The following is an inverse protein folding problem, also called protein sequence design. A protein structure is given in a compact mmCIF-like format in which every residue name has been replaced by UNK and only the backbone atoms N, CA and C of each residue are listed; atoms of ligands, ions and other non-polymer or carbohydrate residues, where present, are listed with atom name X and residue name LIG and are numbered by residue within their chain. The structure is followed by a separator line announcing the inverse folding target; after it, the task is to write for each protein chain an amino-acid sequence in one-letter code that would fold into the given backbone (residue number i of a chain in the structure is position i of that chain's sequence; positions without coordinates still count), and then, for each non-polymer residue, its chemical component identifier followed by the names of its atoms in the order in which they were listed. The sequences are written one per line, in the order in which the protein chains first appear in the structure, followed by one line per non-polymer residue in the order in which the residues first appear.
data_IF_735548193490
#
_entry.id   IF_735548193490
#
_cell.length_a   1.000
_cell.length_b   1.000
_cell.length_c   1.000
_cell.angle_alpha   90.00
_cell.angle_beta   90.00
_cell.angle_gamma   90.00
#
_symmetry.space_group_name_H-M   'P 1'
#
loop_
_entity.id
_entity.type
_entity.pdbx_description
1 polymer ?
#
# COMPACT_ATOMS: atom_id res chain seq x y z
N UNK A 1 -63.08 -33.11 -21.28
CA UNK A 1 -61.73 -33.88 -20.92
C UNK A 1 -60.43 -33.42 -20.57
N UNK A 2 -60.33 -32.76 -20.00
CA UNK A 2 -59.71 -33.86 -18.33
C UNK A 2 -58.10 -34.37 -18.63
N UNK A 3 -57.56 -33.66 -18.15
CA UNK A 3 -57.12 -32.97 -16.81
C UNK A 3 -55.45 -32.22 -16.52
N UNK A 4 -55.29 -31.16 -16.11
CA UNK A 4 -55.09 -30.78 -14.80
C UNK A 4 -54.21 -31.47 -13.79
N UNK A 5 -52.98 -31.08 -13.38
CA UNK A 5 -52.35 -31.28 -12.20
C UNK A 5 -51.83 -29.76 -11.72
N UNK A 6 -52.17 -29.34 -10.68
CA UNK A 6 -51.55 -28.22 -9.73
C UNK A 6 -51.44 -29.17 -8.76
N UNK A 7 -50.27 -28.36 -8.06
CA UNK A 7 -49.82 -29.14 -6.31
C UNK A 7 -48.80 -28.49 -5.99
N UNK A 8 -49.47 -27.01 -5.25
CA UNK A 8 -48.90 -26.17 -4.18
C UNK A 8 -49.24 -27.18 -2.91
N UNK A 9 -49.07 -26.56 -1.68
CA UNK A 9 -47.85 -26.49 -1.04
C UNK A 9 -47.70 -27.24 0.35
N UNK A 10 -46.05 -27.38 0.96
CA UNK A 10 -46.21 -27.91 2.51
C UNK A 10 -45.10 -27.03 3.46
N UNK A 11 -45.95 -26.73 3.99
CA UNK A 11 -45.53 -25.43 5.27
C UNK A 11 -44.97 -26.68 6.46
N UNK A 12 -43.99 -25.89 7.21
CA UNK A 12 -43.72 -26.41 8.80
C UNK A 12 -42.37 -25.70 8.85
N UNK A 13 -41.61 -24.75 9.36
CA UNK A 13 -42.02 -24.00 10.61
C UNK A 13 -40.88 -25.30 11.72
N UNK A 14 -40.06 -24.71 12.42
CA UNK A 14 -39.30 -23.43 13.57
C UNK A 14 -37.82 -23.90 13.03
N UNK A 15 -37.35 -22.16 13.32
CA UNK A 15 -37.23 -21.25 14.12
C UNK A 15 -35.50 -21.90 14.98
N UNK A 16 -34.99 -20.64 15.26
CA UNK A 16 -34.28 -19.93 16.03
C UNK A 16 -32.74 -20.77 16.51
N UNK A 17 -31.70 -19.93 15.97
CA UNK A 17 -30.93 -19.64 16.80
C UNK A 17 -29.84 -17.93 16.94
N UNK A 18 -30.39 -17.30 17.29
CA UNK A 18 -29.63 -16.26 18.10
C UNK A 18 -28.11 -15.48 18.01
N UNK A 19 -28.00 -14.34 17.51
CA UNK A 19 -26.99 -13.42 17.86
C UNK A 19 -25.58 -14.16 18.42
N UNK A 20 -24.65 -13.72 18.01
CA UNK A 20 -23.72 -13.49 19.20
C UNK A 20 -22.39 -11.81 18.11
N UNK A 21 -22.77 -10.58 18.56
CA UNK A 21 -21.40 -9.72 18.92
C UNK A 21 -20.49 -10.33 19.64
N UNK A 22 -19.40 -10.52 19.08
CA UNK A 22 -18.09 -10.29 20.14
C UNK A 22 -17.22 -10.12 19.42
N UNK A 23 -16.58 -8.93 20.49
CA UNK A 23 -15.02 -7.97 20.09
C UNK A 23 -13.92 -9.14 20.19
N UNK A 24 -12.93 -9.01 19.58
CA UNK A 24 -11.64 -9.15 20.34
C UNK A 24 -9.99 -8.62 19.63
N UNK A 25 -9.55 -7.09 20.35
CA UNK A 25 -8.74 -6.69 19.83
C UNK A 25 -7.90 -7.34 20.87
N UNK A 26 -6.90 -7.70 19.79
CA UNK A 26 -5.23 -8.42 20.69
C UNK A 26 -4.37 -7.09 20.51
N UNK A 27 -4.12 -6.88 21.83
CA UNK A 27 -3.05 -6.23 22.24
C UNK A 27 -2.19 -7.23 23.43
N UNK A 28 -0.84 -8.12 22.36
CA UNK A 28 -0.35 -8.85 22.88
C UNK A 28 1.08 -7.80 23.60
N UNK A 29 1.14 -7.94 24.90
CA UNK A 29 2.16 -7.31 25.73
C UNK A 29 3.04 -8.72 26.12
N UNK A 30 4.57 -8.94 25.33
CA UNK A 30 4.76 -9.73 25.65
C UNK A 30 6.23 -9.26 26.67
N UNK A 31 5.80 -9.85 27.78
CA UNK A 31 7.08 -9.64 28.65
C UNK A 31 8.06 -10.62 28.91
N UNK A 32 9.20 -10.52 28.62
CA UNK A 32 10.65 -10.99 28.32
C UNK A 32 11.50 -11.21 29.81
N UNK A 33 11.00 -12.45 30.13
CA UNK A 33 12.14 -12.61 31.23
C UNK A 33 13.19 -14.00 31.03
N UNK A 34 14.29 -13.56 30.18
CA UNK A 34 14.99 -14.74 30.00
C UNK A 34 16.61 -14.48 30.15
N UNK A 35 16.83 -15.15 31.44
CA UNK A 35 18.60 -16.22 31.50
C UNK A 35 19.68 -15.21 30.12
N UNK A 36 20.99 -14.30 30.82
CA UNK A 36 21.87 -14.20 30.52
C UNK A 36 22.45 -15.78 30.08
N UNK A 37 22.55 -15.93 28.43
CA UNK A 37 23.30 -16.75 27.67
C UNK A 37 24.80 -15.58 26.92
N UNK A 38 25.79 -16.35 27.68
CA UNK A 38 27.40 -15.55 27.02
C UNK A 38 27.01 -14.45 25.67
N UNK A 39 27.13 -13.64 25.62
CA UNK A 39 27.20 -12.45 24.75
C UNK A 39 28.41 -13.01 23.66
N UNK A 40 28.17 -13.26 22.34
CA UNK A 40 28.33 -13.38 21.24
C UNK A 40 29.33 -11.98 21.34
N UNK A 41 30.43 -11.80 21.27
CA UNK A 41 30.61 -10.00 20.99
C UNK A 41 30.10 -9.34 19.60
N UNK A 42 29.13 -8.77 20.15
CA UNK A 42 28.61 -7.85 19.35
C UNK A 42 28.98 -7.43 18.04
N UNK A 43 28.65 -7.68 16.91
CA UNK A 43 29.44 -7.40 15.56
C UNK A 43 29.24 -5.87 15.85
N UNK A 44 30.33 -5.75 15.45
CA UNK A 44 30.55 -4.20 15.29
C UNK A 44 29.48 -3.73 14.59
N UNK A 45 28.10 -2.52 14.74
CA UNK A 45 27.40 -2.27 13.56
C UNK A 45 28.03 -1.58 12.23
N UNK A 46 27.96 -1.97 11.25
CA UNK A 46 28.37 -1.98 10.10
C UNK A 46 28.78 0.22 9.84
N UNK A 47 29.66 0.94 9.64
CA UNK A 47 29.84 2.32 9.90
C UNK A 47 27.96 3.21 8.83
N UNK A 48 28.03 4.37 9.71
CA UNK A 48 26.62 4.82 9.25
C UNK A 48 26.98 5.41 7.97
N UNK A 49 28.56 5.49 7.49
CA UNK A 49 28.74 6.07 6.08
C UNK A 49 28.37 4.82 5.09
N UNK A 50 29.11 3.77 5.45
CA UNK A 50 28.90 2.50 4.63
C UNK A 50 27.44 1.96 4.16
N UNK A 51 26.65 2.81 5.45
CA UNK A 51 24.96 2.35 5.32
C UNK A 51 24.54 2.91 4.38
N UNK A 52 25.10 4.34 4.50
CA UNK A 52 24.58 5.61 3.79
C UNK A 52 24.86 5.27 2.21
N UNK A 53 25.99 5.33 2.08
CA UNK A 53 26.03 4.42 1.10
C UNK A 53 25.93 3.69 -0.04
N UNK A 54 25.72 2.84 0.87
CA UNK A 54 24.85 1.07 0.39
C UNK A 54 22.88 1.97 -0.04
N UNK A 55 22.72 2.79 0.66
CA UNK A 55 21.30 3.22 0.87
C UNK A 55 21.25 4.02 -0.66
N UNK A 56 22.13 4.83 -0.70
CA UNK A 56 22.25 6.28 -1.96
C UNK A 56 22.35 5.18 -3.27
N UNK A 57 23.16 4.02 -3.15
CA UNK A 57 23.37 2.82 -4.19
C UNK A 57 22.37 1.97 -4.60
N UNK A 58 21.55 1.52 -3.85
CA UNK A 58 20.39 0.90 -3.79
C UNK A 58 19.45 1.60 -4.13
N UNK A 59 19.03 2.73 -4.00
CA UNK A 59 18.42 3.97 -4.63
C UNK A 59 18.44 4.13 -5.91
N UNK A 60 19.83 3.97 -5.96
CA UNK A 60 20.43 4.93 -7.69
C UNK A 60 19.69 4.00 -8.60
N UNK A 61 20.28 2.36 -8.55
CA UNK A 61 20.19 1.24 -9.18
C UNK A 61 18.41 0.90 -9.14
N UNK A 62 17.69 1.30 -8.68
CA UNK A 62 16.32 0.90 -8.29
C UNK A 62 14.99 1.90 -8.65
N UNK A 63 15.08 3.40 -8.59
CA UNK A 63 14.47 4.47 -8.51
C UNK A 63 13.63 4.63 -10.03
N UNK A 64 14.55 3.38 -11.19
CA UNK A 64 13.98 3.62 -12.23
C UNK A 64 12.43 2.64 -12.16
N UNK A 65 12.68 1.58 -11.48
CA UNK A 65 11.72 0.75 -11.51
C UNK A 65 10.98 1.01 -10.55
N UNK A 66 11.51 1.98 -9.35
CA UNK A 66 10.13 2.01 -8.42
C UNK A 66 9.54 3.39 -8.98
N UNK A 67 9.70 4.36 -9.75
CA UNK A 67 8.95 5.21 -10.42
C UNK A 67 8.14 4.62 -11.80
N UNK A 68 8.41 3.38 -11.77
CA UNK A 68 7.34 2.56 -12.81
C UNK A 68 6.26 2.29 -12.40
N UNK A 69 6.71 1.91 -11.09
CA UNK A 69 5.73 0.84 -10.13
C UNK A 69 5.01 1.78 -9.63
N UNK A 70 5.06 3.33 -9.07
CA UNK A 70 4.26 4.17 -9.00
C UNK A 70 3.58 4.54 -9.83
N UNK A 71 3.86 4.88 -10.89
CA UNK A 71 3.03 5.09 -12.34
C UNK A 71 1.93 4.54 -12.55
N UNK A 72 2.07 3.33 -12.10
CA UNK A 72 1.34 2.39 -12.86
C UNK A 72 -0.03 1.83 -11.51
N UNK A 73 0.49 2.06 -9.92
CA UNK A 73 -0.01 2.34 -8.98
C UNK A 73 -1.22 3.50 -9.35
N UNK A 74 -0.48 5.01 -9.87
CA UNK A 74 -1.17 6.10 -9.77
C UNK A 74 -2.43 5.70 -11.05
N UNK A 75 -2.02 4.88 -12.23
CA UNK A 75 -3.23 4.71 -12.87
C UNK A 75 -4.05 4.14 -12.42
N UNK A 76 -4.04 3.32 -11.51
CA UNK A 76 -5.37 2.35 -11.32
C UNK A 76 -6.19 3.25 -10.16
N UNK A 77 -5.34 4.09 -9.57
CA UNK A 77 -5.72 4.67 -8.12
C UNK A 77 -6.69 5.75 -8.96
N UNK A 78 -6.42 6.56 -10.41
CA UNK A 78 -7.25 7.39 -11.01
C UNK A 78 -8.36 6.86 -11.36
N UNK A 79 -8.18 5.61 -11.91
CA UNK A 79 -9.21 4.88 -12.14
C UNK A 79 -10.71 4.43 -11.08
N UNK A 80 -10.19 4.11 -10.09
CA UNK A 80 -10.65 3.81 -8.76
C UNK A 80 -11.51 5.16 -8.38
N UNK A 81 -10.56 6.74 -8.73
CA UNK A 81 -11.28 7.54 -7.70
C UNK A 81 -12.49 8.16 -9.27
N UNK A 82 -12.13 7.94 -10.49
CA UNK A 82 -13.47 8.12 -11.21
C UNK A 82 -14.78 7.34 -10.98
N UNK A 83 -14.28 6.07 -10.67
CA UNK A 83 -15.00 5.20 -10.51
C UNK A 83 -16.00 5.36 -9.25
N UNK A 84 -15.61 6.21 -8.14
CA UNK A 84 -15.83 6.22 -6.96
C UNK A 84 -16.47 7.64 -7.00
N UNK A 85 -16.03 8.67 -7.69
CA UNK A 85 -17.05 9.80 -8.14
C UNK A 85 -18.21 9.55 -8.49
N UNK A 86 -18.33 8.45 -9.66
CA UNK A 86 -19.47 8.17 -10.37
C UNK A 86 -20.93 7.52 -9.35
N UNK A 87 -20.06 6.61 -8.90
CA UNK A 87 -21.07 5.87 -7.21
C UNK A 87 -21.51 7.02 -6.61
N UNK A 88 -20.70 8.24 -6.38
CA UNK A 88 -21.22 9.09 -5.45
C UNK A 88 -22.07 9.78 -5.99
N UNK A 89 -22.09 9.97 -7.11
CA UNK A 89 -23.16 10.91 -8.48
C UNK A 89 -24.38 10.01 -8.02
N UNK A 90 -24.27 8.68 -8.14
CA UNK A 90 -25.52 7.74 -8.44
C UNK A 90 -26.15 7.77 -6.83
N UNK A 91 -24.88 7.75 -5.87
CA UNK A 91 -25.86 7.55 -4.48
C UNK A 91 -26.77 9.14 -3.90
N UNK A 92 -26.08 9.99 -4.57
CA UNK A 92 -26.50 11.62 -4.41
C UNK A 92 -28.36 11.89 -5.39
N UNK A 93 -27.92 11.33 -6.07
CA UNK A 93 -29.38 10.85 -7.10
C UNK A 93 -30.21 10.21 -6.21
N UNK A 94 -29.73 9.37 -5.79
CA UNK A 94 -30.84 8.38 -4.78
C UNK A 94 -31.27 8.91 -3.90
N UNK A 95 -30.15 9.45 -3.19
CA UNK A 95 -30.52 10.63 -2.05
C UNK A 95 -31.86 11.34 -2.32
N UNK A 96 -31.69 12.31 -3.28
CA UNK A 96 -32.31 13.18 -3.94
C UNK A 96 -33.98 12.89 -4.25
N UNK A 97 -33.53 11.13 -4.99
CA UNK A 97 -34.89 10.82 -5.33
C UNK A 97 -35.85 10.07 -3.98
N UNK A 98 -35.54 9.78 -2.58
CA UNK A 98 -35.41 9.25 -1.38
C UNK A 98 -36.03 10.43 -0.91
N UNK A 99 -35.48 11.55 -0.82
CA UNK A 99 -36.10 12.78 -0.17
C UNK A 99 -37.38 13.01 -1.22
N UNK A 100 -37.88 12.92 -1.82
CA UNK A 100 -39.37 13.12 -3.07
C UNK A 100 -40.10 12.57 -2.58
N UNK A 101 -39.72 11.02 -2.36
CA UNK A 101 -40.69 10.06 -1.89
C UNK A 101 -41.36 10.59 -0.64
N UNK A 102 -40.15 10.89 0.48
CA UNK A 102 -40.80 11.61 1.72
C UNK A 102 -41.19 12.83 2.16
N UNK A 103 -41.48 13.16 1.28
CA UNK A 103 -41.95 14.29 0.96
C UNK A 103 -43.95 14.26 0.15
N UNK A 104 -43.59 13.82 -0.90
CA UNK A 104 -44.70 12.66 -1.12
C UNK A 104 -45.69 11.78 -0.33
N UNK A 105 -44.82 11.09 0.30
CA UNK A 105 -45.46 10.38 1.75
C UNK A 105 -45.64 10.93 2.50
N UNK A 106 -45.31 12.30 3.15
CA UNK A 106 -45.55 13.59 4.03
C UNK A 106 -47.15 14.08 3.84
N UNK A 107 -46.86 14.51 3.01
CA UNK A 107 -48.36 15.06 1.88
C UNK A 107 -49.75 13.94 2.02
N UNK A 108 -49.48 13.13 1.84
CA UNK A 108 -50.11 11.88 1.60
C UNK A 108 -50.61 11.86 3.31
N UNK A 109 -49.84 11.40 4.02
CA UNK A 109 -49.84 11.19 5.78
C UNK A 109 -51.12 12.17 5.87
N UNK A 110 -50.21 13.41 5.43
CA UNK A 110 -51.31 14.89 5.94
C UNK A 110 -52.57 14.90 5.40
N UNK A 111 -52.89 14.45 4.45
CA UNK A 111 -54.15 14.68 3.29
C UNK A 111 -54.74 13.64 3.67
N UNK A 112 -54.59 12.87 4.37
CA UNK A 112 -55.62 12.00 4.95
C UNK A 112 -56.10 11.62 6.33
N UNK A 113 -55.33 12.80 7.24
CA UNK A 113 -56.21 12.76 8.72
C UNK A 113 -56.96 13.71 8.86
N UNK A 114 -57.43 14.54 8.28
CA UNK A 114 -59.03 15.29 7.89
C UNK A 114 -60.21 14.25 7.37
N UNK A 115 -60.23 13.53 6.67
CA UNK A 115 -60.87 12.47 6.47
C UNK A 115 -61.00 11.81 7.35
N UNK A 116 -60.18 11.44 7.77
CA UNK A 116 -60.43 10.22 9.26
C UNK A 116 -61.04 11.01 10.54
N UNK A 117 -60.64 12.08 10.80
CA UNK A 117 -61.10 12.87 11.68
C UNK A 117 -62.48 13.11 11.24
N UNK A 118 -63.34 13.60 10.35
CA UNK A 118 -64.38 13.50 9.82
C UNK A 118 -64.98 12.65 10.19
N UNK A 119 -64.56 11.32 9.64
CA UNK A 119 -65.39 9.84 9.35
C UNK A 119 -65.40 9.42 11.24
N UNK A 120 -64.49 9.40 11.95
CA UNK A 120 -64.85 9.45 13.27
C UNK A 120 -66.13 10.14 13.71
N UNK A 121 -65.86 11.69 13.79
CA UNK A 121 -66.96 12.63 14.65
C UNK A 121 -68.01 11.90 13.58
N UNK A 122 -68.75 11.95 12.80
CA UNK A 122 -69.87 11.30 11.93
C UNK A 122 -70.46 10.10 12.47
N UNK A 123 -69.24 8.75 12.78
CA UNK A 123 -69.76 7.88 13.48
C UNK A 123 -70.15 8.05 14.93
N UNK A 124 -69.61 9.06 15.42
CA UNK A 124 -70.17 8.98 16.96
C UNK A 124 -71.59 10.09 17.12
N UNK A 125 -71.22 11.00 15.92
CA UNK A 125 -72.89 11.64 15.74
C UNK A 125 -74.18 10.70 15.22
N UNK A 126 -74.03 9.97 14.32
CA UNK A 126 -74.81 8.64 13.70
C UNK A 126 -75.20 7.82 14.90
N UNK A 127 -74.04 7.65 16.14
CA UNK A 127 -74.87 6.50 17.34
C UNK A 127 -75.40 7.66 18.23
N UNK A 128 -75.44 8.83 18.40
CA UNK A 128 -75.61 9.60 19.25
C UNK A 128 -77.34 10.14 18.70
N UNK A 129 -77.65 10.26 17.12
CA UNK A 129 -78.85 10.43 16.77
C UNK A 129 -79.50 9.12 16.87
N UNK A 130 -78.96 7.98 17.14
CA UNK A 130 -79.78 6.74 17.22
C UNK A 130 -80.18 6.34 18.89
N UNK A 131 -79.57 6.67 19.58
CA UNK A 131 -80.00 6.98 21.13
C UNK A 131 -81.01 7.94 21.36
N UNK A 132 -80.72 8.78 20.48
CA UNK A 132 -81.94 9.81 20.59
C UNK A 132 -83.50 9.74 20.00
N UNK A 133 -83.81 8.58 19.26
CA UNK A 133 -84.42 8.82 17.85
C UNK A 133 -85.78 8.95 18.52
N UNK A 134 -87.00 9.98 18.61
CA UNK A 134 -88.25 9.57 19.04
C UNK A 134 -89.33 10.50 17.98
N UNK A 135 -90.27 10.01 17.48
CA UNK A 135 -90.79 8.67 18.69
C UNK A 135 -90.37 7.02 17.44
N UNK A 136 -90.03 6.34 18.72
CA UNK A 136 -89.57 4.97 18.28
C UNK A 136 -90.32 4.19 17.91
N UNK A 137 -90.56 4.55 16.28
CA UNK A 137 -91.62 3.91 15.17
C UNK A 137 -90.85 3.03 14.48
N UNK A 138 -90.86 1.62 14.10
CA UNK A 138 -89.84 0.83 13.14
C UNK A 138 -88.93 1.38 11.85
N UNK A 139 -89.65 2.19 11.46
CA UNK A 139 -89.27 3.00 10.24
C UNK A 139 -88.10 3.96 10.65
N UNK A 140 -87.88 5.26 11.71
CA UNK A 140 -87.02 6.07 12.41
C UNK A 140 -85.57 5.06 12.98
N UNK A 141 -85.62 3.84 13.51
CA UNK A 141 -84.77 3.28 14.08
C UNK A 141 -84.27 2.59 13.14
N UNK A 142 -84.47 1.85 12.07
CA UNK A 142 -84.25 1.59 10.70
C UNK A 142 -83.16 2.36 9.92
N UNK A 143 -83.30 3.54 9.90
CA UNK A 143 -83.18 4.65 9.19
C UNK A 143 -82.06 5.23 10.06
N UNK A 144 -81.53 5.45 11.46
CA UNK A 144 -81.03 5.58 12.22
C UNK A 144 -79.92 4.52 12.02
N UNK A 145 -80.03 3.36 12.15
CA UNK A 145 -79.55 1.62 12.64
C UNK A 145 -78.24 2.16 10.98
N UNK A 146 -78.97 2.25 10.36
CA UNK A 146 -78.54 2.16 8.23
C UNK A 146 -77.75 3.41 8.65
N UNK A 147 -78.12 4.26 8.72
CA UNK A 147 -77.02 5.60 9.16
C UNK A 147 -75.89 5.22 9.96
N UNK A 148 -75.90 4.33 10.87
CA UNK A 148 -74.55 4.53 11.98
C UNK A 148 -74.30 2.88 10.74
N UNK A 149 -74.44 2.27 10.52
CA UNK A 149 -73.67 1.31 9.75
C UNK A 149 -72.71 1.57 8.24
N UNK A 150 -73.19 2.75 7.96
CA UNK A 150 -72.72 3.79 6.89
C UNK A 150 -71.68 4.42 7.17
N UNK A 151 -71.47 4.72 8.59
CA UNK A 151 -70.58 5.45 9.07
C UNK A 151 -69.87 4.86 9.54
N UNK A 152 -69.96 3.77 10.11
CA UNK A 152 -68.52 2.39 10.51
C UNK A 152 -68.17 2.16 9.42
N UNK A 153 -68.44 1.92 8.58
CA UNK A 153 -68.15 1.48 6.67
C UNK A 153 -67.12 2.86 6.62
N UNK A 154 -67.67 3.71 6.27
CA UNK A 154 -66.75 4.86 5.95
C UNK A 154 -65.39 5.15 6.99
N UNK A 155 -65.81 4.98 8.69
CA UNK A 155 -64.87 5.02 9.41
C UNK A 155 -63.51 3.80 9.07
N UNK A 156 -63.90 2.86 8.73
CA UNK A 156 -63.27 1.81 8.52
C UNK A 156 -62.68 2.06 7.23
N UNK A 157 -62.79 2.36 6.04
CA UNK A 157 -62.20 2.34 5.22
C UNK A 157 -61.23 3.60 4.78
N UNK A 158 -61.86 4.77 6.10
CA UNK A 158 -60.86 5.54 6.13
C UNK A 158 -59.88 5.32 7.10
N UNK A 159 -59.89 4.56 8.31
CA UNK A 159 -59.22 3.91 9.24
C UNK A 159 -58.42 3.28 8.34
N UNK A 160 -58.32 2.45 7.73
CA UNK A 160 -57.36 1.34 6.69
C UNK A 160 -56.74 2.22 5.68
N UNK A 161 -56.85 3.25 5.27
CA UNK A 161 -56.66 4.15 3.74
C UNK A 161 -55.58 4.84 5.08
N UNK A 162 -55.77 5.51 6.13
CA UNK A 162 -54.74 6.56 6.52
C UNK A 162 -53.39 5.10 7.58
N UNK A 163 -54.15 4.18 7.76
CA UNK A 163 -52.71 3.03 8.42
C UNK A 163 -51.78 2.74 6.98
N UNK A 164 -52.36 2.24 5.74
CA UNK A 164 -51.51 2.49 4.45
C UNK A 164 -50.90 3.79 4.19
N UNK A 165 -51.24 4.15 4.65
CA UNK A 165 -50.35 5.73 4.11
C UNK A 165 -49.42 6.05 5.51
N UNK A 166 -49.76 5.58 6.75
CA UNK A 166 -48.67 5.53 7.18
C UNK A 166 -47.23 4.56 8.01
N UNK A 167 -47.54 3.99 6.95
CA UNK A 167 -46.98 2.46 6.83
C UNK A 167 -46.27 2.96 6.09
N UNK A 168 -46.32 3.81 4.66
CA UNK A 168 -45.63 4.58 3.64
C UNK A 168 -44.85 5.25 3.77
N UNK A 169 -45.12 6.42 4.97
CA UNK A 169 -44.25 7.27 5.10
C UNK A 169 -43.39 7.00 6.23
N UNK A 170 -43.50 5.63 7.01
CA UNK A 170 -42.29 5.12 7.95
C UNK A 170 -41.44 4.55 6.75
N UNK A 171 -41.57 3.70 5.74
CA UNK A 171 -41.29 3.27 4.83
C UNK A 171 -40.18 4.51 4.31
N UNK A 172 -40.55 5.72 3.42
CA UNK A 172 -40.16 6.38 3.40
C UNK A 172 -39.01 7.46 4.38
N UNK A 173 -38.98 7.60 5.15
CA UNK A 173 -38.64 7.55 6.28
C UNK A 173 -37.27 7.32 6.55
N UNK A 174 -37.14 5.87 6.48
CA UNK A 174 -36.24 4.73 5.94
C UNK A 174 -35.28 4.74 5.67
N UNK A 175 -36.25 4.89 4.08
CA UNK A 175 -35.61 4.79 2.61
C UNK A 175 -34.29 6.33 2.45
N UNK A 176 -35.17 7.47 3.03
CA UNK A 176 -34.16 8.41 2.70
C UNK A 176 -33.03 8.41 4.03
N UNK A 177 -33.15 8.22 5.10
CA UNK A 177 -32.47 7.78 6.07
C UNK A 177 -31.04 6.94 5.57
N UNK A 178 -31.61 6.35 4.71
CA UNK A 178 -30.37 4.84 4.27
C UNK A 178 -29.40 5.21 3.37
N UNK A 179 -30.22 6.02 2.54
CA UNK A 179 -29.86 7.04 1.01
C UNK A 179 -28.63 8.12 1.53
N UNK A 180 -29.17 8.82 2.44
CA UNK A 180 -28.13 9.99 2.95
C UNK A 180 -26.97 9.35 3.82
N UNK A 181 -27.07 8.39 4.52
CA UNK A 181 -25.87 7.54 4.97
C UNK A 181 -25.16 6.80 3.59
N UNK A 182 -25.63 6.52 2.84
CA UNK A 182 -24.78 5.85 1.60
C UNK A 182 -24.25 6.98 0.87
N UNK A 183 -24.96 8.22 0.67
CA UNK A 183 -24.49 9.42 -0.17
C UNK A 183 -22.55 9.85 0.75
N UNK A 184 -23.31 9.86 2.17
CA UNK A 184 -21.91 10.48 3.22
C UNK A 184 -20.72 8.95 3.33
N UNK A 185 -21.17 7.81 3.02
CA UNK A 185 -20.09 7.16 2.57
C UNK A 185 -19.60 7.28 1.79
N UNK A 186 -20.12 7.16 0.39
CA UNK A 186 -19.06 7.18 -0.82
C UNK A 186 -18.50 8.68 -1.00
N UNK A 187 -18.75 9.64 -0.29
CA UNK A 187 -18.36 11.09 -0.18
C UNK A 187 -17.25 11.03 0.64
N UNK A 188 -17.44 10.20 1.58
CA UNK A 188 -15.35 9.89 2.68
C UNK A 188 -14.79 8.49 1.70
N UNK A 189 -15.29 7.69 0.91
CA UNK A 189 -14.37 7.26 0.07
C UNK A 189 -14.05 7.79 -1.30
N UNK A 190 -14.69 8.86 -2.04
CA UNK A 190 -13.89 9.81 -2.74
C UNK A 190 -13.32 10.21 -2.52
N UNK A 191 -12.84 10.93 -0.80
CA UNK A 191 -12.34 11.79 -0.43
C UNK A 191 -10.75 10.91 -0.09
N UNK A 192 -10.83 9.85 0.31
CA UNK A 192 -9.99 8.81 0.81
C UNK A 192 -9.35 8.27 -0.57
N UNK A 193 -10.15 8.08 -1.90
CA UNK A 193 -9.29 7.80 -2.92
C UNK A 193 -8.53 9.00 -3.76
N UNK A 194 -9.06 10.34 -3.67
CA UNK A 194 -8.28 11.63 -4.19
C UNK A 194 -7.21 11.76 -3.39
N UNK A 195 -6.94 11.59 -1.53
CA UNK A 195 -6.03 11.53 -1.26
C UNK A 195 -4.47 10.58 -1.40
N UNK A 196 -5.21 9.73 -1.96
CA UNK A 196 -4.31 8.40 -2.31
C UNK A 196 -3.12 8.78 -3.47
N UNK A 197 -3.96 9.25 -4.56
CA UNK A 197 -3.94 9.60 -5.65
C UNK A 197 -2.56 11.24 -5.29
N UNK A 198 -2.97 12.06 -4.68
CA UNK A 198 -2.39 12.96 -4.44
C UNK A 198 -0.94 12.73 -3.47
N UNK A 199 -1.11 11.64 -2.57
CA UNK A 199 0.22 11.06 -2.28
C UNK A 199 1.19 10.33 -2.88
N UNK A 200 0.57 9.62 -4.11
CA UNK A 200 1.05 8.93 -4.80
C UNK A 200 1.97 9.75 -5.97
N UNK A 201 1.34 11.03 -6.48
CA UNK A 201 1.57 11.82 -6.99
C UNK A 201 3.08 12.81 -6.66
N UNK A 202 2.72 12.96 -5.04
CA UNK A 202 4.40 13.58 -3.97
C UNK A 202 5.54 13.09 -4.18
N UNK A 203 5.00 11.97 -4.23
CA UNK A 203 5.80 10.23 -4.10
C UNK A 203 7.09 10.25 -5.59
N UNK A 204 5.72 10.81 -6.40
CA UNK A 204 6.78 10.37 -7.68
C UNK A 204 7.51 11.83 -7.87
N UNK A 205 6.95 12.66 -7.48
CA UNK A 205 7.51 13.83 -7.75
C UNK A 205 9.20 13.90 -6.91
N UNK A 206 8.61 13.39 -5.95
CA UNK A 206 10.27 13.32 -4.64
C UNK A 206 11.23 12.52 -5.69
N UNK A 207 11.00 11.57 -6.10
CA UNK A 207 12.25 11.03 -6.43
C UNK A 207 13.22 11.84 -7.82
N UNK A 208 14.60 11.59 -6.73
CA UNK A 208 15.76 11.99 -7.23
C UNK A 208 16.08 11.42 -8.35
N UNK A 209 16.57 11.87 -9.61
CA UNK A 209 17.36 10.85 -10.91
C UNK A 209 18.41 9.83 -9.97
N UNK A 210 18.74 8.84 -10.88
CA UNK A 210 19.55 7.86 -10.39
C UNK A 210 21.27 8.41 -10.68
N UNK A 211 21.58 9.91 -11.20
CA UNK A 211 22.58 10.04 -11.38
C UNK A 211 22.87 10.79 -10.26
N UNK A 212 21.73 11.49 -9.58
CA UNK A 212 22.18 12.79 -8.23
C UNK A 212 22.16 11.68 -7.29
N UNK A 213 21.65 10.53 -7.24
CA UNK A 213 21.83 9.42 -6.08
C UNK A 213 23.32 9.01 -6.08
N UNK A 214 23.78 8.52 -7.37
CA UNK A 214 24.95 8.14 -7.57
C UNK A 214 26.33 9.39 -6.85
N UNK A 215 25.73 10.39 -7.57
CA UNK A 215 26.52 11.64 -6.89
C UNK A 215 26.98 11.16 -5.27
N UNK A 216 25.65 11.57 -4.81
CA UNK A 216 25.48 11.54 -3.08
C UNK A 216 26.32 10.18 -2.62
N UNK A 217 26.91 9.31 -3.36
CA UNK A 217 27.19 7.69 -2.59
C UNK A 217 28.47 8.69 -3.28
N UNK A 218 28.91 8.86 -4.04
CA UNK A 218 30.18 9.10 -4.53
C UNK A 218 30.87 10.29 -3.32
N UNK A 219 29.98 11.29 -2.64
CA UNK A 219 30.53 12.01 -1.70
C UNK A 219 30.69 11.94 -0.77
N UNK A 220 30.02 10.40 -0.24
CA UNK A 220 30.73 9.85 0.95
C UNK A 220 31.84 8.90 0.81
N UNK A 221 32.08 8.68 -0.34
CA UNK A 221 33.13 7.70 -0.78
C UNK A 221 34.18 7.15 0.50
N UNK A 222 34.73 8.37 0.38
CA UNK A 222 36.19 8.48 1.45
C UNK A 222 35.78 8.34 2.46
N UNK A 223 34.44 8.76 3.35
CA UNK A 223 34.14 8.77 4.46
C UNK A 223 33.88 7.07 5.05
N UNK A 224 33.49 6.46 4.19
CA UNK A 224 33.19 5.08 3.81
C UNK A 224 34.35 4.52 4.26
N UNK A 225 35.54 4.14 3.90
CA UNK A 225 36.98 3.96 3.46
C UNK A 225 37.48 4.41 4.81
N UNK A 226 37.35 5.52 5.59
CA UNK A 226 38.07 5.93 7.02
C UNK A 226 37.43 5.67 7.96
N UNK A 227 36.24 5.43 8.17
CA UNK A 227 35.42 4.43 8.65
C UNK A 227 35.26 2.86 8.99
N UNK A 228 35.45 2.17 7.90
CA UNK A 228 35.20 1.28 7.53
C UNK A 228 36.52 0.55 8.37
N UNK A 229 38.12 1.23 7.52
CA UNK A 229 38.76 0.37 7.79
C UNK A 229 39.43 0.10 9.58
N UNK A 230 39.31 1.16 10.34
CA UNK A 230 39.58 0.70 11.47
C UNK A 230 38.83 -0.09 12.58
N UNK A 231 37.50 -0.66 11.84
CA UNK A 231 36.63 -1.53 12.36
C UNK A 231 36.49 -2.71 11.65
N UNK A 232 37.46 -2.92 10.59
CA UNK A 232 36.88 -4.23 9.62
C UNK A 232 37.33 -5.25 10.14
N UNK A 233 36.36 -6.41 9.64
CA UNK A 233 36.84 -7.84 9.71
C UNK A 233 35.97 -8.90 8.65
N UNK A 234 36.65 -9.74 8.55
CA UNK A 234 36.28 -10.68 7.84
C UNK A 234 34.71 -11.12 7.35
N UNK A 235 33.88 -10.82 8.75
CA UNK A 235 32.79 -10.78 8.94
C UNK A 235 31.81 -9.62 8.25
N UNK A 236 32.37 -8.83 7.69
CA UNK A 236 31.81 -7.83 6.68
C UNK A 236 31.61 -7.76 5.56
N UNK A 237 32.49 -8.97 5.04
CA UNK A 237 32.60 -9.48 3.81
C UNK A 237 31.22 -10.53 3.19
N UNK A 238 30.97 -10.90 1.85
CA UNK A 238 29.43 -11.63 1.62
C UNK A 238 30.37 -11.83 -0.10
N UNK A 239 30.08 -12.79 -0.02
CA UNK A 239 30.57 -13.70 -1.60
C UNK A 239 29.53 -13.06 -2.47
N UNK A 240 29.76 -12.20 -3.85
CA UNK A 240 28.97 -12.27 -4.76
C UNK A 240 29.63 -13.10 -6.14
N UNK A 241 29.32 -14.29 -6.97
CA UNK A 241 29.73 -14.24 -7.85
C UNK A 241 30.96 -14.61 -8.15
N UNK A 242 31.23 -15.34 -7.21
CA UNK A 242 32.82 -16.10 -6.45
C UNK A 242 33.59 -14.59 -6.47
N UNK A 243 33.35 -13.53 -5.92
CA UNK A 243 34.28 -12.24 -5.07
C UNK A 243 33.54 -12.16 -4.10
N UNK A 244 34.80 -12.16 -3.28
CA UNK A 244 35.09 -11.81 -1.66
C UNK A 244 34.35 -10.09 -1.73
N UNK A 245 33.20 -9.47 -1.17
CA UNK A 245 33.33 -7.97 -1.38
C UNK A 245 32.71 -7.69 0.09
N UNK A 246 32.85 -6.25 0.40
CA UNK A 246 32.15 -5.96 1.63
C UNK A 246 30.64 -5.53 1.30
N UNK A 247 30.05 -5.73 2.32
CA UNK A 247 28.56 -6.05 2.58
C UNK A 247 28.04 -4.86 1.85
N UNK A 248 28.41 -3.81 2.30
CA UNK A 248 27.71 -2.25 1.64
C UNK A 248 28.16 -1.90 0.22
N UNK A 249 29.26 -3.11 -1.07
CA UNK A 249 29.36 -3.06 -1.89
C UNK A 249 28.48 -3.79 -3.26
N UNK A 250 27.93 -4.78 -2.56
CA UNK A 250 27.61 -6.01 -2.76
C UNK A 250 26.77 -6.21 -3.76
N UNK A 251 25.20 -5.19 -3.34
CA UNK A 251 24.07 -5.25 -4.36
C UNK A 251 25.14 -4.28 -5.75
N UNK A 252 25.65 -3.40 -5.49
CA UNK A 252 26.08 -2.53 -6.34
C UNK A 252 26.79 -3.28 -7.08
N UNK A 253 27.74 -4.11 -6.87
CA UNK A 253 29.03 -5.08 -7.46
C UNK A 253 28.00 -6.03 -8.29
N UNK A 254 27.01 -6.83 -7.86
CA UNK A 254 25.93 -7.66 -8.32
C UNK A 254 25.42 -6.99 -9.57
N UNK A 255 25.27 -6.12 -9.25
CA UNK A 255 24.25 -5.18 -10.33
C UNK A 255 25.20 -4.75 -11.28
N UNK A 256 26.29 -4.26 -11.47
CA UNK A 256 27.86 -4.66 -12.66
C UNK A 256 27.76 -5.37 -13.40
N UNK A 257 27.94 -6.09 -12.24
CA UNK A 257 28.49 -8.06 -12.92
C UNK A 257 27.32 -8.54 -14.22
N UNK A 258 26.00 -7.90 -13.42
CA UNK A 258 24.52 -8.46 -13.79
C UNK A 258 24.45 -7.68 -15.69
N UNK A 259 24.73 -6.54 -15.33
CA UNK A 259 24.37 -5.26 -16.14
C UNK A 259 25.48 -5.37 -17.52
N UNK A 260 26.59 -6.09 -17.00
CA UNK A 260 27.66 -6.12 -17.88
C UNK A 260 27.58 -7.37 -18.78
N UNK A 261 26.76 -8.37 -18.06
CA UNK A 261 26.78 -9.69 -18.96
C UNK A 261 25.40 -10.02 -20.16
N UNK A 262 24.74 -9.06 -19.45
CA UNK A 262 23.27 -8.44 -20.70
C UNK A 262 24.00 -7.87 -21.40
N UNK A 263 24.58 -7.20 -21.03
CA UNK A 263 25.78 -6.26 -22.64
C UNK A 263 26.77 -7.10 -23.52
N UNK A 264 26.73 -8.33 -22.88
CA UNK A 264 27.51 -9.72 -23.20
C UNK A 264 29.01 -9.87 -22.98
N UNK A 265 28.97 -8.93 -22.10
CA UNK A 265 30.53 -8.78 -21.65
C UNK A 265 30.51 -10.00 -20.00
N UNK A 266 31.96 -10.55 -20.37
CA UNK A 266 31.45 -11.68 -19.13
C UNK A 266 32.82 -11.53 -18.30
N UNK A 267 32.16 -10.53 -17.28
CA UNK A 267 33.28 -9.90 -15.91
C UNK A 267 33.45 -11.50 -14.68
N UNK A 268 34.86 -11.54 -14.29
CA UNK A 268 34.74 -11.78 -12.61
C UNK A 268 35.56 -11.04 -12.35
N UNK A 269 35.91 -10.99 -10.89
CA UNK A 269 36.85 -10.35 -10.06
C UNK A 269 37.58 -11.12 -8.78
N UNK A 270 39.26 -10.42 -8.37
CA UNK A 270 39.25 -10.98 -7.37
C UNK A 270 39.13 -9.64 -6.63
N UNK A 271 38.11 -10.32 -5.18
CA UNK A 271 38.19 -9.03 -4.13
C UNK A 271 38.70 -8.86 -2.70
N UNK A 272 38.15 -8.79 -1.65
CA UNK A 272 38.88 -9.09 -0.87
C UNK A 272 40.69 -10.07 0.04
N UNK A 273 41.39 -9.11 0.31
CA UNK A 273 42.47 -10.13 0.28
C UNK A 273 43.10 -9.28 1.60
N UNK A 274 43.59 -10.76 2.52
CA UNK A 274 44.29 -10.04 3.73
C UNK A 274 45.84 -9.11 4.09
N UNK A 275 45.84 -8.73 4.88
CA UNK A 275 47.24 -7.72 5.08
C UNK A 275 48.68 -8.33 5.00
N UNK A 276 48.14 -10.10 5.06
CA UNK A 276 49.21 -10.43 5.29
C UNK A 276 49.39 -10.77 3.80
N UNK A 277 48.46 -11.49 3.01
CA UNK A 277 48.16 -11.82 1.48
C UNK A 277 49.27 -10.48 0.83
N UNK A 278 48.67 -8.73 0.88
CA UNK A 278 49.34 -7.82 0.63
C UNK A 278 50.51 -7.44 0.74
N UNK A 279 51.11 -8.09 2.12
CA UNK A 279 52.51 -8.21 2.66
C UNK A 279 53.03 -9.02 1.42
N UNK A 280 52.72 -10.35 1.68
CA UNK A 280 53.30 -11.45 0.48
C UNK A 280 53.64 -10.94 -1.10
N UNK A 281 52.45 -10.46 -1.34
CA UNK A 281 52.24 -9.66 -2.94
C UNK A 281 53.66 -8.20 -3.17
N UNK A 282 53.77 -7.93 -1.93
CA UNK A 282 54.70 -6.43 -2.12
C UNK A 282 56.48 -7.44 -2.12
N UNK A 283 56.58 -8.84 -1.40
CA UNK A 283 57.81 -9.55 -1.55
C UNK A 283 57.76 -10.48 -3.10
N UNK A 284 56.79 -10.34 -3.50
CA UNK A 284 56.49 -11.00 -4.97
C UNK A 284 56.30 -10.09 -5.61
N UNK A 285 56.50 -8.72 -6.21
CA UNK A 285 56.21 -7.72 -6.80
C UNK A 285 57.19 -7.29 -6.49
N UNK A 286 58.61 -7.57 -6.18
CA UNK A 286 59.84 -7.00 -5.66
C UNK A 286 60.19 -4.95 -5.45
N UNK A 287 58.80 -5.02 -4.08
CA UNK A 287 58.89 -3.73 -3.63
C UNK A 287 60.27 -3.60 -2.97
N UNK A 288 60.69 -2.38 -3.13
CA UNK A 288 62.15 -2.15 -2.18
C UNK A 288 62.03 -2.05 -1.00
N UNK A 289 60.61 -1.61 -0.13
CA UNK A 289 60.63 -2.06 1.12
C UNK A 289 58.90 -2.52 1.12
N UNK A 290 58.66 -2.95 2.21
CA UNK A 290 57.23 -3.13 2.24
C UNK A 290 56.29 -2.47 2.44
N UNK A 291 56.99 -1.45 3.80
CA UNK A 291 56.21 -0.76 4.23
C UNK A 291 56.02 0.84 3.84
N UNK A 292 57.00 1.39 3.13
CA UNK A 292 57.23 2.27 3.07
C UNK A 292 57.08 2.93 1.49
N UNK A 293 57.85 2.27 1.03
CA UNK A 293 58.08 2.32 -0.79
C UNK A 293 56.61 2.39 -1.67
N UNK A 294 56.48 3.64 -2.59
CA UNK A 294 55.00 3.88 -3.36
C UNK A 294 54.88 2.59 -4.17
N UNK A 295 53.87 2.19 -4.37
CA UNK A 295 53.21 1.24 -5.21
C UNK A 295 54.01 1.06 -6.85
N UNK A 296 54.21 2.52 -7.25
CA UNK A 296 54.60 2.33 -8.48
C UNK A 296 56.17 2.31 -8.89
N UNK A 297 56.93 1.64 -7.18
CA UNK A 297 58.47 1.41 -7.02
C UNK A 297 58.67 -0.36 -7.63
N UNK A 298 57.04 -0.93 -7.41
CA UNK A 298 57.02 -2.42 -7.23
C UNK A 298 57.16 -2.48 -8.58
N UNK A 299 58.02 -3.66 -9.37
CA UNK A 299 57.43 -4.41 -10.41
C UNK A 299 56.51 -4.34 -10.99
N UNK A 300 55.51 -4.70 -9.85
CA UNK A 300 53.66 -4.82 -9.98
C UNK A 300 53.15 -3.59 -9.48
N UNK A 301 52.52 -2.70 -9.81
CA UNK A 301 52.00 -1.99 -8.97
C UNK A 301 51.29 -2.44 -7.77
N UNK A 302 51.60 -2.05 -5.79
CA UNK A 302 51.16 -3.18 -4.94
C UNK A 302 50.68 -2.09 -4.42
N UNK A 303 49.68 -1.72 -3.56
CA UNK A 303 49.83 -1.02 -2.51
C UNK A 303 50.09 -1.29 -0.70
N UNK A 304 50.74 -0.08 -0.07
CA UNK A 304 51.25 -0.72 1.07
C UNK A 304 50.09 -1.04 2.08
N UNK A 305 50.62 -2.28 2.48
CA UNK A 305 49.91 -2.97 3.78
C UNK A 305 49.19 -2.12 4.44
N UNK A 306 48.03 -2.05 5.01
CA UNK A 306 47.25 -1.41 6.12
C UNK A 306 46.47 -0.06 4.50
N UNK A 307 46.70 0.09 3.58
CA UNK A 307 46.01 1.14 2.84
C UNK A 307 45.62 0.36 1.45
N UNK A 308 45.74 -0.93 1.27
CA UNK A 308 44.90 -1.44 -0.03
C UNK A 308 43.53 -0.90 0.24
N UNK A 309 42.54 -0.96 -0.89
CA UNK A 309 40.87 -0.67 -0.59
C UNK A 309 40.79 -2.44 -0.51
N UNK A 310 41.43 -3.23 -0.62
CA UNK A 310 41.27 -4.64 -0.92
C UNK A 310 41.22 -5.31 0.80
N UNK A 311 42.07 -5.01 1.20
CA UNK A 311 42.36 -5.19 2.95
C UNK A 311 41.11 -5.05 3.34
N UNK A 312 40.21 -4.46 3.28
CA UNK A 312 38.82 -4.28 3.45
C UNK A 312 37.36 -4.33 2.99
N UNK A 313 37.76 -5.09 1.37
CA UNK A 313 37.35 -5.44 0.85
C UNK A 313 36.06 -4.30 -0.72
N UNK A 314 36.61 -3.12 -0.24
CA UNK A 314 35.88 -2.07 -0.78
C UNK A 314 36.63 -2.05 -2.23
N UNK A 315 37.46 -3.27 -3.14
CA UNK A 315 37.73 -2.90 -4.19
C UNK A 315 37.78 -4.14 -4.59
N UNK A 316 37.54 -4.09 -6.35
CA UNK A 316 37.82 -5.51 -6.91
C UNK A 316 38.73 -5.40 -8.00
N UNK A 317 39.34 -6.24 -8.17
CA UNK A 317 40.24 -6.39 -9.37
C UNK A 317 39.49 -7.38 -10.56
N UNK A 318 38.94 -6.59 -11.49
CA UNK A 318 37.91 -7.45 -12.74
C UNK A 318 38.82 -7.87 -13.31
N UNK A 319 38.55 -8.98 -14.13
CA UNK A 319 39.21 -10.27 -14.96
C UNK A 319 38.02 -10.18 -16.36
N UNK A 320 38.30 -10.56 -17.27
CA UNK A 320 37.33 -11.12 -18.55
C UNK A 320 38.16 -12.35 -19.26
N UNK A 321 37.32 -13.22 -19.21
CA UNK A 321 37.70 -14.31 -19.86
C UNK A 321 39.33 -15.34 -19.09
N UNK A 322 39.50 -14.78 -18.19
CA UNK A 322 40.61 -15.36 -17.51
C UNK A 322 41.65 -14.68 -16.87
N UNK A 323 41.68 -13.80 -17.68
CA UNK A 323 42.52 -12.48 -17.95
C UNK A 323 42.53 -11.25 -17.29
N UNK A 324 43.15 -10.68 -16.98
CA UNK A 324 43.09 -9.43 -15.92
C UNK A 324 43.10 -8.25 -17.49
N UNK A 325 42.46 -7.14 -17.04
CA UNK A 325 41.90 -5.86 -18.06
C UNK A 325 43.24 -5.46 -18.48
N UNK A 326 43.26 -5.33 -19.62
CA UNK A 326 44.47 -4.11 -20.70
C UNK A 326 42.89 -2.71 -20.69
N UNK A 327 44.20 -1.86 -21.07
CA UNK A 327 42.86 -0.68 -21.67
C UNK A 327 42.33 -0.62 -22.85
N UNK A 328 42.64 -1.74 -23.99
CA UNK A 328 42.01 -1.85 -24.84
C UNK A 328 40.81 -2.95 -24.86
N UNK A 329 41.21 -3.57 -23.67
CA UNK A 329 40.28 -4.78 -23.59
C UNK A 329 38.52 -4.63 -23.26
N UNK A 330 37.35 -5.17 -24.35
CA UNK A 330 36.28 -4.99 -24.11
C UNK A 330 35.71 -4.81 -22.58
N UNK A 331 35.77 -5.58 -22.03
CA UNK A 331 35.03 -5.41 -20.86
C UNK A 331 35.55 -4.22 -19.82
N UNK A 332 37.10 -3.10 -20.10
CA UNK A 332 37.80 -2.69 -19.92
C UNK A 332 36.86 -1.10 -20.23
N UNK A 333 36.67 -1.24 -21.55
CA UNK A 333 35.99 -0.23 -22.19
C UNK A 333 34.34 -0.09 -21.75
N UNK A 334 33.68 -1.35 -21.36
CA UNK A 334 32.18 -1.23 -20.71
C UNK A 334 32.44 -0.35 -19.57
N UNK A 335 33.17 -0.96 -18.36
CA UNK A 335 33.94 -0.83 -17.18
C UNK A 335 34.11 1.08 -17.25
N UNK A 336 34.60 1.57 -18.11
CA UNK A 336 34.74 2.88 -18.11
C UNK A 336 33.61 3.74 -18.40
N UNK A 337 32.51 3.40 -19.38
CA UNK A 337 31.84 4.00 -19.13
C UNK A 337 30.13 4.06 -18.42
N UNK A 338 30.54 2.79 -17.47
CA UNK A 338 29.33 1.95 -16.99
C UNK A 338 29.57 1.89 -15.55
N UNK A 339 30.92 1.67 -15.00
CA UNK A 339 31.21 1.54 -13.40
C UNK A 339 30.72 2.29 -12.62
N UNK A 340 30.72 3.68 -12.97
CA UNK A 340 30.49 4.91 -12.21
C UNK A 340 29.38 4.90 -11.48
N UNK A 341 28.32 4.05 -12.69
CA UNK A 341 26.70 4.12 -12.15
C UNK A 341 26.13 3.18 -11.18
N UNK A 342 27.51 2.05 -10.72
CA UNK A 342 27.48 1.05 -9.34
C UNK A 342 28.22 1.82 -8.52
N UNK A 343 28.69 3.13 -8.55
CA UNK A 343 29.81 3.85 -7.53
C UNK A 343 30.70 2.84 -7.66
N UNK A 344 31.47 2.70 -8.67
CA UNK A 344 32.88 1.64 -8.72
C UNK A 344 33.53 2.82 -9.98
N UNK A 345 34.48 2.77 -9.34
CA UNK A 345 35.74 4.08 -9.99
C UNK A 345 37.12 3.68 -10.50
N UNK A 346 37.74 4.11 -11.43
CA UNK A 346 38.90 3.00 -12.03
C UNK A 346 39.93 3.86 -11.29
N UNK A 347 41.05 3.14 -10.98
CA UNK A 347 42.49 3.42 -10.89
C UNK A 347 43.04 3.90 -12.30
N UNK A 348 43.30 5.04 -12.34
CA UNK A 348 44.55 5.59 -13.76
C UNK A 348 45.38 4.34 -14.58
N UNK A 349 46.14 4.01 -13.26
CA UNK A 349 47.61 3.19 -13.75
C UNK A 349 47.08 1.78 -13.67
N UNK A 350 45.97 1.31 -13.24
CA UNK A 350 45.39 -0.56 -13.03
C UNK A 350 44.44 -0.57 -13.87
N UNK A 351 43.83 -0.92 -14.95
CA UNK A 351 42.83 -0.97 -15.60
C UNK A 351 41.78 -2.09 -15.09
N UNK A 352 42.51 -3.02 -14.33
CA UNK A 352 41.88 -3.96 -14.11
C UNK A 352 41.34 -3.81 -12.41
N UNK A 353 41.41 -2.70 -11.55
CA UNK A 353 41.39 -1.95 -10.42
C UNK A 353 39.95 -1.45 -10.21
N UNK A 354 39.13 -1.14 -9.90
CA UNK A 354 37.57 -0.64 -9.35
C UNK A 354 37.42 -0.79 -7.87
N UNK A 355 36.92 0.35 -7.33
CA UNK A 355 37.06 0.81 -5.95
C UNK A 355 35.78 1.66 -5.88
N UNK A 356 35.72 2.08 -4.59
CA UNK A 356 34.10 3.19 -4.51
C UNK A 356 35.19 4.78 -4.40
N UNK A 357 36.39 4.45 -4.78
CA UNK A 357 37.21 6.08 -4.15
C UNK A 357 38.35 5.93 -5.76
N UNK A 358 38.50 5.29 -6.19
CA UNK A 358 39.55 5.25 -7.49
C UNK A 358 41.17 4.35 -7.02
N UNK A 359 40.96 4.39 -5.90
CA UNK A 359 42.57 4.46 -5.11
C UNK A 359 42.47 4.23 -3.76
#
# INVERSE_FOLDING_TARGET
MTKRQEHLPDRHVRTLARRAVTTALVVAALAVTGATAGAAPAQAAVPVAAQTWSSYMYRSLTVVATAYQLRQTLAVQQTNQRTQTNALAAARAAQAAAERQLAGATAAFDAARPPLLAARQNLADARQRLAEVRPRTKANLTRAQNAVTAAENLHTLRQTRAGKVATALTAARRAAAAATAAANTAATTVGATAAAVVATQRRIAALQTPAQLAAQAAAVSHSVVASVRPVFTTADTTLVYGTTVHRSVAYAYKRMVDDAARAGIQISAGGFRTKQRQIELRRINGCPDIWTAPASSCRVPTAIPGRSLHEIALAVDVTSGGRSLTSTSPAFKWLKLYAHRYGFVNLPSEPWHWSITGG
#
